data_IF_382112541647
#
_entry.id   IF_382112541647
#
_cell.length_a   1.000
_cell.length_b   1.000
_cell.length_c   1.000
_cell.angle_alpha   90.00
_cell.angle_beta   90.00
_cell.angle_gamma   90.00
#
_symmetry.space_group_name_H-M   'P 1'
#
loop_
_entity.id
_entity.type
_entity.pdbx_description
1 polymer ?
#
# COMPACT_ATOMS: atom_id res chain seq x y z
N UNK A 1 14.85 32.09 -10.00
CA UNK A 1 14.47 30.60 -9.70
C UNK A 1 15.06 30.02 -8.53
N UNK A 2 13.88 29.73 -7.65
CA UNK A 2 14.00 29.70 -6.01
C UNK A 2 14.68 28.29 -5.96
N UNK A 3 15.87 27.89 -4.73
CA UNK A 3 16.04 26.84 -4.31
C UNK A 3 15.56 26.10 -3.19
N UNK A 4 14.30 26.43 -3.21
CA UNK A 4 13.27 25.50 -1.84
C UNK A 4 12.85 24.40 -3.00
N UNK A 5 12.51 24.08 -4.46
CA UNK A 5 11.50 23.56 -5.11
C UNK A 5 12.72 21.79 -5.35
N UNK A 6 13.67 21.88 -5.15
CA UNK A 6 15.31 21.37 -5.84
C UNK A 6 15.10 19.98 -4.42
N UNK A 7 14.97 20.54 -3.14
CA UNK A 7 15.47 19.92 -1.95
C UNK A 7 13.94 18.91 -1.71
N UNK A 8 12.68 18.65 -2.47
CA UNK A 8 11.48 17.81 -2.14
C UNK A 8 11.72 16.55 -2.73
N UNK A 9 12.26 16.79 -3.94
CA UNK A 9 12.77 15.87 -5.19
C UNK A 9 14.00 14.76 -4.55
N UNK A 10 14.77 15.61 -4.46
CA UNK A 10 16.20 14.62 -3.52
C UNK A 10 15.85 13.76 -2.88
N UNK A 11 15.18 14.32 -1.41
CA UNK A 11 14.48 13.54 0.36
C UNK A 11 14.10 11.52 -0.61
N UNK A 12 13.83 11.78 -1.62
CA UNK A 12 12.62 10.39 -2.18
C UNK A 12 13.22 9.84 -2.91
N UNK A 13 14.60 9.04 -3.10
CA UNK A 13 15.68 8.24 -4.28
C UNK A 13 16.46 7.69 -2.92
N UNK A 14 16.00 6.62 -2.31
CA UNK A 14 16.84 5.10 -2.43
C UNK A 14 16.21 3.66 -2.85
N UNK A 15 15.05 3.71 -3.65
CA UNK A 15 14.36 2.99 -3.86
C UNK A 15 13.55 3.34 -5.00
N UNK A 16 12.73 2.57 -6.24
CA UNK A 16 11.86 2.64 -6.54
C UNK A 16 10.83 2.95 -5.99
N UNK A 17 9.62 3.31 -5.93
CA UNK A 17 8.23 3.76 -5.71
C UNK A 17 7.71 2.46 -5.85
N UNK A 18 7.93 1.90 -7.24
CA UNK A 18 7.38 0.93 -8.02
C UNK A 18 7.86 -0.34 -6.56
N UNK A 19 9.05 -0.49 -6.54
CA UNK A 19 9.04 -1.56 -5.61
C UNK A 19 9.33 -1.65 -3.92
N UNK A 20 8.44 -0.31 -3.38
CA UNK A 20 8.12 0.06 -2.35
C UNK A 20 7.01 -0.80 -2.24
N UNK A 21 6.44 -1.54 -1.04
CA UNK A 21 5.61 -2.54 -0.87
C UNK A 21 4.14 -1.60 0.00
N UNK A 22 5.16 -0.74 0.39
CA UNK A 22 4.01 0.55 1.45
C UNK A 22 2.96 1.30 0.55
N UNK A 23 1.73 1.34 0.82
CA UNK A 23 0.37 1.35 0.11
C UNK A 23 0.87 2.88 -0.29
N UNK A 24 0.09 3.16 -1.61
CA UNK A 24 0.35 4.35 -2.32
C UNK A 24 -0.68 5.28 -1.79
N UNK A 25 -0.07 6.18 -1.12
CA UNK A 25 -1.05 7.34 -0.43
C UNK A 25 0.03 8.01 0.29
N UNK A 26 -0.07 9.46 0.01
CA UNK A 26 0.77 10.65 0.18
C UNK A 26 -0.57 12.02 0.65
N UNK A 27 0.37 13.01 0.48
CA UNK A 27 -1.14 14.47 1.23
C UNK A 27 -1.47 14.11 -0.18
N UNK A 28 -3.20 14.62 0.51
CA UNK A 28 -4.58 14.44 0.16
C UNK A 28 -4.26 16.16 -0.55
N UNK A 29 -4.89 16.13 -1.70
CA UNK A 29 -5.15 17.18 -2.34
C UNK A 29 -6.60 17.74 -2.98
N UNK A 30 -6.86 19.36 -2.61
CA UNK A 30 -8.13 19.98 -3.01
C UNK A 30 -7.65 19.84 -4.55
N UNK A 31 -8.77 20.04 -5.19
CA UNK A 31 -9.06 20.48 -6.90
C UNK A 31 -7.77 21.42 -7.35
N UNK A 32 -7.80 22.10 -6.92
CA UNK A 32 -6.77 23.24 -6.91
C UNK A 32 -5.50 22.82 -7.09
N UNK A 33 -4.97 22.12 -6.26
CA UNK A 33 -3.49 21.83 -5.25
C UNK A 33 -3.23 20.66 -6.54
N UNK A 34 -4.05 19.60 -7.12
CA UNK A 34 -4.29 18.52 -8.04
C UNK A 34 -3.87 19.24 -8.98
N UNK A 35 -4.16 20.50 -9.88
CA UNK A 35 -4.04 20.89 -11.15
C UNK A 35 -3.07 21.56 -10.97
N UNK A 36 -2.10 22.06 -10.05
CA UNK A 36 -1.67 22.75 -9.91
C UNK A 36 -0.27 21.42 -9.76
N UNK A 37 -0.47 20.20 -9.13
CA UNK A 37 0.70 18.87 -9.36
C UNK A 37 1.14 18.65 -10.70
N UNK A 38 -0.20 18.78 -11.49
CA UNK A 38 -0.65 18.29 -13.20
C UNK A 38 0.60 18.58 -13.82
N UNK A 39 0.71 20.40 -13.63
CA UNK A 39 1.27 21.60 -14.27
C UNK A 39 2.62 20.79 -14.03
N UNK A 40 2.84 20.82 -12.84
CA UNK A 40 4.50 21.03 -12.19
C UNK A 40 4.37 19.38 -12.54
N UNK A 41 3.77 18.49 -12.85
CA UNK A 41 4.18 16.98 -13.03
C UNK A 41 5.00 17.23 -14.50
N UNK A 42 4.00 17.93 -15.43
CA UNK A 42 4.19 17.37 -16.77
C UNK A 42 5.59 18.43 -17.00
N UNK A 43 5.77 19.36 -16.60
CA UNK A 43 7.22 20.12 -16.66
C UNK A 43 8.08 19.26 -16.09
N UNK A 44 7.93 18.64 -15.54
CA UNK A 44 9.19 17.76 -14.81
C UNK A 44 9.27 16.34 -15.65
N UNK A 45 8.52 16.13 -16.51
CA UNK A 45 8.45 14.50 -17.39
C UNK A 45 8.94 14.87 -18.15
N UNK A 46 10.11 14.42 -18.65
CA UNK A 46 10.87 14.24 -19.86
C UNK A 46 10.61 12.78 -20.31
N UNK A 47 10.17 13.12 -21.72
CA UNK A 47 9.69 11.80 -22.59
C UNK A 47 10.75 11.07 -23.90
N UNK A 48 10.72 10.02 -23.76
CA UNK A 48 11.47 9.40 -24.60
C UNK A 48 10.30 8.26 -25.57
N UNK A 49 10.79 8.18 -27.10
CA UNK A 49 10.35 7.16 -27.85
C UNK A 49 11.44 5.71 -28.00
N UNK A 50 12.51 6.16 -27.71
CA UNK A 50 13.68 4.99 -27.88
C UNK A 50 13.95 4.56 -26.11
N UNK A 51 13.40 4.00 -25.40
CA UNK A 51 14.21 3.61 -23.76
C UNK A 51 14.77 2.59 -23.89
N UNK A 52 15.91 2.65 -22.78
CA UNK A 52 16.99 1.56 -23.60
C UNK A 52 16.36 0.04 -22.77
N UNK A 53 15.42 0.78 -21.00
CA UNK A 53 14.96 -0.51 -20.66
C UNK A 53 13.76 -0.68 -20.24
N UNK A 54 13.02 -2.09 -20.95
CA UNK A 54 12.13 -2.10 -21.47
C UNK A 54 11.17 -2.69 -19.82
N UNK A 55 10.53 -1.55 -19.06
CA UNK A 55 9.81 -2.16 -17.90
C UNK A 55 8.44 -2.94 -18.84
N UNK A 56 7.55 -3.36 -17.86
CA UNK A 56 7.04 -4.68 -18.56
C UNK A 56 5.31 -4.36 -17.16
N UNK A 57 4.41 -3.48 -17.63
CA UNK A 57 3.28 -3.52 -16.67
C UNK A 57 2.59 -4.71 -16.70
N UNK A 58 2.53 -5.27 -17.90
CA UNK A 58 2.20 -6.72 -18.19
C UNK A 58 2.37 -7.55 -17.18
N UNK A 59 3.90 -7.68 -16.88
CA UNK A 59 4.28 -8.86 -15.71
C UNK A 59 4.46 -8.13 -14.60
N UNK A 60 4.19 -7.09 -14.11
CA UNK A 60 3.89 -6.45 -12.69
C UNK A 60 1.98 -7.03 -12.68
N UNK A 61 1.29 -6.59 -13.69
CA UNK A 61 -0.18 -7.20 -13.19
C UNK A 61 -0.01 -8.72 -13.25
N UNK A 62 0.73 -9.22 -13.61
CA UNK A 62 0.68 -10.54 -13.17
C UNK A 62 0.93 -11.17 -12.02
N UNK A 63 2.02 -10.25 -11.57
CA UNK A 63 2.52 -10.12 -10.07
C UNK A 63 1.36 -10.07 -9.29
N UNK A 64 0.98 -8.84 -9.52
CA UNK A 64 -0.37 -8.08 -8.83
C UNK A 64 -1.20 -9.64 -8.27
N UNK A 65 -2.23 -10.11 -9.74
CA UNK A 65 -3.11 -11.17 -9.35
C UNK A 65 -2.66 -12.63 -9.03
N UNK A 66 -1.19 -12.73 -9.23
CA UNK A 66 -0.34 -13.81 -7.66
C UNK A 66 -0.83 -13.63 -6.47
N UNK A 67 -0.31 -12.84 -6.15
CA UNK A 67 -0.41 -11.76 -4.93
C UNK A 67 -1.66 -11.41 -4.04
N UNK A 68 -2.63 -11.03 -5.15
CA UNK A 68 -4.25 -10.81 -4.40
C UNK A 68 -4.90 -11.86 -4.55
N UNK A 69 -4.50 -13.26 -5.56
CA UNK A 69 -5.32 -14.72 -5.22
C UNK A 69 -4.55 -15.24 -3.91
N UNK A 70 -3.13 -15.18 -3.94
CA UNK A 70 -2.38 -15.73 -2.38
C UNK A 70 -3.36 -14.97 -1.65
N UNK A 71 -3.19 -13.87 -1.19
CA UNK A 71 -4.07 -13.03 -0.30
C UNK A 71 -5.20 -13.47 0.05
N UNK A 72 -6.19 -13.67 -1.07
CA UNK A 72 -7.48 -13.75 -0.87
C UNK A 72 -8.10 -15.53 0.02
N UNK A 73 -7.12 -16.40 -0.79
CA UNK A 73 -6.74 -17.63 -0.36
C UNK A 73 -6.18 -17.63 1.29
N UNK A 74 -5.13 -17.19 1.28
CA UNK A 74 -4.87 -16.78 2.88
C UNK A 74 -6.17 -15.84 3.78
N UNK A 75 -7.14 -15.22 3.22
CA UNK A 75 -8.46 -15.23 3.89
C UNK A 75 -8.94 -16.17 4.08
N UNK A 76 -9.88 -16.17 2.90
CA UNK A 76 -10.57 -17.71 3.08
C UNK A 76 -10.27 -18.81 4.17
N UNK A 77 -9.16 -19.11 3.95
CA UNK A 77 -8.67 -20.15 5.06
C UNK A 77 -8.48 -19.55 6.34
N UNK A 78 -8.79 -18.37 7.08
CA UNK A 78 -8.76 -18.36 8.26
C UNK A 78 -10.13 -18.02 8.54
N UNK A 79 -11.27 -18.14 7.55
CA UNK A 79 -12.35 -17.67 8.04
C UNK A 79 -12.82 -19.29 8.19
N UNK A 80 -12.82 -20.23 6.97
CA UNK A 80 -12.79 -21.90 7.60
C UNK A 80 -11.96 -22.31 8.69
N UNK A 81 -11.00 -21.67 9.58
CA UNK A 81 -10.57 -22.16 10.11
C UNK A 81 -11.03 -21.78 11.49
N UNK A 82 -12.71 -21.33 11.10
CA UNK A 82 -13.22 -19.96 12.06
C UNK A 82 -12.73 -19.26 13.38
N UNK A 83 -11.60 -18.20 12.46
CA UNK A 83 -10.82 -16.88 13.09
C UNK A 83 -11.60 -16.09 12.70
N UNK A 84 -11.68 -15.28 13.33
CA UNK A 84 -11.83 -13.77 13.16
C UNK A 84 -10.96 -13.08 12.00
N UNK A 85 -11.82 -12.25 10.86
CA UNK A 85 -11.14 -11.67 10.38
C UNK A 85 -11.92 -10.25 10.60
N UNK A 86 -10.90 -9.39 10.06
CA UNK A 86 -11.21 -7.65 10.17
C UNK A 86 -11.83 -7.20 9.26
N UNK A 87 -13.18 -6.53 8.89
CA UNK A 87 -13.86 -6.05 8.18
C UNK A 87 -13.24 -5.43 6.16
N UNK A 88 -11.36 -4.92 6.69
CA UNK A 88 -11.00 -4.73 5.56
C UNK A 88 -10.67 -5.96 4.52
N UNK A 89 -10.52 -7.61 5.62
CA UNK A 89 -10.02 -8.79 4.80
C UNK A 89 -11.53 -9.02 4.58
N UNK A 90 -12.88 -9.15 4.84
CA UNK A 90 -13.89 -9.35 4.49
C UNK A 90 -14.62 -8.91 3.32
N UNK A 91 -14.03 -7.71 2.95
CA UNK A 91 -14.39 -6.73 2.06
C UNK A 91 -13.88 -7.33 0.44
N UNK A 92 -12.32 -7.79 0.93
CA UNK A 92 -11.44 -8.57 0.00
C UNK A 92 -11.50 -9.76 -0.30
N UNK A 93 -12.61 -10.52 0.42
CA UNK A 93 -13.43 -11.66 0.01
C UNK A 93 -14.17 -11.73 -0.86
N UNK A 94 -15.55 -10.43 -0.25
CA UNK A 94 -16.80 -10.20 -1.12
C UNK A 94 -16.19 -9.42 -2.44
N UNK A 95 -15.16 -9.12 -2.60
CA UNK A 95 -14.93 -8.05 -3.37
C UNK A 95 -14.45 -8.83 -4.78
N UNK A 96 -13.81 -9.61 -4.30
CA UNK A 96 -12.40 -10.21 -5.31
C UNK A 96 -12.28 -10.51 -6.77
N UNK A 97 -14.10 -11.03 -6.93
CA UNK A 97 -14.43 -11.57 -8.11
C UNK A 97 -14.52 -10.40 -9.21
N UNK A 98 -14.48 -8.96 -8.72
CA UNK A 98 -14.65 -7.95 -9.21
C UNK A 98 -13.35 -7.16 -9.70
N UNK A 99 -12.00 -7.82 -8.77
CA UNK A 99 -11.25 -8.12 -9.07
C UNK A 99 -10.41 -8.14 -10.01
N UNK A 100 -10.65 -9.77 -10.18
CA UNK A 100 -10.27 -10.51 -10.95
C UNK A 100 -11.01 -10.20 -12.42
N UNK A 101 -12.43 -9.67 -12.42
CA UNK A 101 -12.85 -9.00 -13.69
C UNK A 101 -11.58 -7.89 -13.95
N UNK A 102 -11.80 -7.13 -13.63
CA UNK A 102 -10.98 -5.82 -13.78
C UNK A 102 -9.34 -6.07 -14.85
N UNK A 103 -8.62 -7.48 -14.04
CA UNK A 103 -7.35 -7.52 -14.05
C UNK A 103 -7.65 -8.30 -15.57
N UNK A 104 -8.57 -9.10 -15.93
CA UNK A 104 -8.80 -9.52 -17.48
C UNK A 104 -9.24 -8.96 -18.25
N UNK A 105 -9.77 -7.61 -18.08
CA UNK A 105 -9.90 -6.31 -19.00
C UNK A 105 -8.89 -5.38 -19.62
N UNK A 106 -7.89 -5.53 -18.01
CA UNK A 106 -7.15 -5.04 -18.37
C UNK A 106 -6.02 -5.28 -19.49
N UNK A 107 -5.44 -6.93 -19.33
CA UNK A 107 -5.18 -7.40 -20.15
C UNK A 107 -5.90 -7.39 -21.88
N UNK A 108 -6.74 -7.19 -21.52
CA UNK A 108 -7.43 -6.99 -23.10
C UNK A 108 -7.26 -6.23 -23.61
N UNK A 109 -7.37 -4.97 -22.75
CA UNK A 109 -7.21 -3.14 -23.00
C UNK A 109 -5.33 -2.68 -23.13
N UNK A 110 -4.76 -3.42 -22.60
CA UNK A 110 -3.19 -3.16 -23.09
C UNK A 110 -2.98 -3.98 -23.99
N UNK A 111 -2.79 -3.98 -25.47
CA UNK A 111 -1.74 -5.13 -25.94
C UNK A 111 -0.60 -4.65 -26.41
N UNK A 112 0.01 -5.38 -26.26
CA UNK A 112 1.62 -5.28 -26.32
C UNK A 112 2.30 -4.09 -27.77
N UNK A 113 1.63 -3.92 -28.26
CA UNK A 113 1.99 -3.26 -29.60
C UNK A 113 1.28 -1.95 -29.07
N UNK A 114 0.40 -1.61 -28.71
CA UNK A 114 0.16 -0.80 -28.56
C UNK A 114 0.62 0.16 -27.30
N UNK A 115 1.34 -0.95 -25.75
CA UNK A 115 1.93 -0.58 -25.19
C UNK A 115 3.05 -0.08 -25.65
N UNK A 116 4.11 -0.26 -26.49
CA UNK A 116 5.24 -0.12 -26.82
C UNK A 116 5.11 1.12 -27.92
N UNK A 117 4.06 1.55 -28.18
CA UNK A 117 3.47 2.72 -28.70
C UNK A 117 3.48 4.29 -27.84
N UNK A 118 3.15 4.02 -26.72
CA UNK A 118 2.94 4.97 -25.97
C UNK A 118 4.71 5.10 -25.44
N UNK A 119 5.07 6.58 -25.29
CA UNK A 119 6.00 7.93 -25.02
C UNK A 119 6.26 7.19 -23.18
N UNK A 120 7.53 6.87 -23.54
CA UNK A 120 7.87 6.39 -22.16
C UNK A 120 8.85 7.62 -21.53
N UNK A 121 9.00 7.67 -20.33
CA UNK A 121 9.45 8.27 -19.07
C UNK A 121 11.10 8.55 -19.65
N UNK A 122 11.93 8.90 -19.27
CA UNK A 122 13.20 9.19 -20.11
C UNK A 122 14.42 9.12 -18.75
N UNK A 123 13.55 9.62 -17.42
CA UNK A 123 14.02 9.65 -15.91
C UNK A 123 13.32 9.55 -14.72
N UNK A 124 13.64 9.32 -13.77
CA UNK A 124 12.75 8.95 -12.41
C UNK A 124 12.96 7.62 -11.87
N UNK A 125 11.77 8.16 -11.00
CA UNK A 125 11.49 6.45 -10.68
C UNK A 125 10.81 5.53 -10.79
N UNK A 126 10.05 6.22 -12.32
CA UNK A 126 9.29 5.40 -13.37
C UNK A 126 9.89 5.44 -14.91
N UNK A 127 11.24 5.48 -15.19
CA UNK A 127 12.02 5.71 -16.16
C UNK A 127 12.06 4.24 -17.18
N UNK A 128 11.47 4.48 -18.00
CA UNK A 128 11.09 3.36 -18.98
C UNK A 128 9.38 2.93 -19.09
N UNK A 129 8.49 3.33 -17.80
CA UNK A 129 7.37 3.30 -17.76
C UNK A 129 6.44 4.38 -18.94
N UNK A 130 5.32 4.04 -19.37
CA UNK A 130 4.50 5.30 -20.37
C UNK A 130 4.29 6.54 -19.40
N UNK A 131 4.61 7.42 -20.12
CA UNK A 131 4.18 8.86 -19.36
C UNK A 131 2.73 9.00 -18.39
N UNK A 132 1.75 8.54 -19.10
CA UNK A 132 0.33 7.85 -18.77
C UNK A 132 0.46 7.23 -17.03
N UNK A 133 1.63 6.53 -16.90
CA UNK A 133 1.90 6.01 -16.04
C UNK A 133 2.45 6.99 -14.98
N UNK A 134 2.87 7.90 -14.82
CA UNK A 134 3.26 8.86 -13.97
C UNK A 134 2.31 9.65 -13.40
N UNK A 135 1.29 9.80 -14.78
CA UNK A 135 0.44 10.70 -14.32
C UNK A 135 -0.93 9.78 -13.65
N UNK A 136 -1.46 8.55 -13.48
CA UNK A 136 -2.23 7.89 -12.90
C UNK A 136 -1.99 7.98 -11.87
N UNK A 137 -0.46 7.58 -11.51
CA UNK A 137 0.57 7.19 -10.28
C UNK A 137 0.15 8.71 -9.22
N UNK A 138 0.55 9.58 -9.70
CA UNK A 138 0.20 10.96 -9.04
C UNK A 138 -0.75 11.17 -8.94
N UNK A 139 -1.83 10.74 -9.66
CA UNK A 139 -3.29 11.02 -9.21
C UNK A 139 -3.40 10.44 -8.37
N UNK A 140 -3.88 9.04 -8.31
CA UNK A 140 -3.97 7.89 -7.20
C UNK A 140 -3.46 8.13 -6.02
N UNK A 141 -2.61 8.35 -5.75
CA UNK A 141 -1.41 8.78 -5.01
C UNK A 141 -2.39 9.93 -3.88
N UNK A 142 -2.57 11.27 -4.77
CA UNK A 142 -2.96 12.37 -3.91
C UNK A 142 -4.24 12.34 -3.78
N UNK A 143 -5.16 11.59 -4.07
CA UNK A 143 -6.63 11.31 -3.98
C UNK A 143 -6.70 10.03 -2.81
N UNK A 144 -5.96 9.45 -2.49
CA UNK A 144 -6.50 8.10 -1.68
C UNK A 144 -6.95 7.28 -2.38
N UNK A 145 -6.71 6.59 -3.69
CA UNK A 145 -7.69 5.90 -4.35
C UNK A 145 -8.85 6.87 -4.66
N UNK A 146 -9.15 7.48 -3.91
CA UNK A 146 -10.89 7.49 -4.01
C UNK A 146 -11.16 8.38 -5.17
N UNK A 147 -11.84 8.08 -6.17
CA UNK A 147 -11.98 8.31 -7.70
C UNK A 147 -13.59 9.52 -8.21
N UNK A 148 -13.13 10.38 -8.26
CA UNK A 148 -13.96 11.22 -8.83
C UNK A 148 -13.33 11.33 -10.51
N UNK A 149 -14.56 11.33 -11.59
CA UNK A 149 -14.21 11.32 -13.02
C UNK A 149 -13.90 12.99 -13.13
N UNK A 150 -14.66 14.10 -12.26
CA UNK A 150 -14.67 15.06 -13.00
C UNK A 150 -12.96 16.04 -12.26
N UNK A 151 -12.05 15.16 -10.81
CA UNK A 151 -11.30 15.66 -10.33
C UNK A 151 -10.31 15.25 -11.48
N UNK A 152 -10.43 13.54 -11.91
CA UNK A 152 -9.68 12.96 -13.10
C UNK A 152 -9.51 14.10 -14.42
N UNK A 153 -10.35 14.51 -14.82
CA UNK A 153 -10.41 15.34 -16.20
C UNK A 153 -10.03 16.54 -15.80
N UNK A 154 -10.44 17.26 -14.93
CA UNK A 154 -9.40 18.58 -14.25
C UNK A 154 -7.46 18.58 -14.21
N UNK A 155 -7.49 17.14 -13.93
CA UNK A 155 -6.20 16.66 -13.78
C UNK A 155 -5.29 16.82 -15.09
N UNK A 156 -5.84 15.55 -15.71
CA UNK A 156 -5.28 15.48 -17.32
C UNK A 156 -5.77 17.02 -17.97
N UNK A 157 -6.59 18.18 -17.90
CA UNK A 157 -6.42 18.99 -18.13
C UNK A 157 -5.71 19.96 -18.17
N UNK A 158 -5.12 19.97 -16.95
CA UNK A 158 -4.31 20.72 -16.15
C UNK A 158 -2.88 20.54 -16.43
N UNK A 159 -2.41 18.95 -16.64
CA UNK A 159 -1.50 18.32 -16.90
C UNK A 159 -1.30 18.69 -18.57
N UNK A 160 -2.29 18.70 -19.85
CA UNK A 160 -2.32 19.23 -20.88
C UNK A 160 -2.32 20.52 -21.42
N UNK A 161 -1.74 21.51 -20.70
CA UNK A 161 -1.95 22.56 -20.57
C UNK A 161 -0.33 22.85 -20.67
N UNK A 162 0.87 22.21 -19.92
CA UNK A 162 1.94 21.97 -20.35
C UNK A 162 2.12 21.14 -21.24
N UNK A 163 1.85 20.06 -21.58
CA UNK A 163 2.54 18.79 -22.43
C UNK A 163 1.31 18.04 -23.35
N UNK A 164 0.73 18.15 -24.23
CA UNK A 164 -0.19 18.02 -24.60
C UNK A 164 -0.40 16.47 -24.68
N UNK A 165 -1.38 15.46 -24.70
CA UNK A 165 -1.20 14.18 -24.46
C UNK A 165 -1.84 13.77 -26.19
N UNK A 166 -0.98 12.30 -26.53
CA UNK A 166 -1.47 12.02 -27.98
C UNK A 166 -3.24 11.19 -27.85
N UNK A 167 -3.90 11.59 -28.34
CA UNK A 167 -5.12 10.54 -28.51
C UNK A 167 -4.86 9.02 -27.88
N UNK A 168 -3.45 7.97 -28.22
CA UNK A 168 -3.28 7.43 -27.46
C UNK A 168 -2.93 6.92 -26.27
N UNK A 169 -2.58 8.49 -25.48
CA UNK A 169 -2.25 8.45 -24.49
C UNK A 169 -3.67 8.63 -23.73
N UNK A 170 -4.37 9.69 -23.75
CA UNK A 170 -5.49 9.76 -23.53
C UNK A 170 -6.24 8.52 -23.38
N UNK A 171 -6.64 7.47 -24.41
CA UNK A 171 -6.84 6.06 -24.23
C UNK A 171 -6.38 5.35 -23.15
N UNK A 172 -4.53 5.50 -22.91
CA UNK A 172 -3.80 4.67 -21.95
C UNK A 172 -4.32 5.56 -20.39
N UNK A 173 -5.25 6.39 -20.10
CA UNK A 173 -4.80 6.93 -18.90
C UNK A 173 -6.17 5.96 -17.77
N UNK A 174 -7.31 5.78 -18.82
CA UNK A 174 -8.58 4.87 -18.05
C UNK A 174 -7.55 3.37 -17.70
N UNK A 175 -6.88 3.25 -18.65
CA UNK A 175 -6.17 1.54 -18.47
C UNK A 175 -5.61 1.47 -17.49
N UNK A 176 -4.22 2.57 -17.43
CA UNK A 176 -3.22 2.58 -16.40
C UNK A 176 -3.90 3.19 -15.08
N UNK A 177 -4.67 3.53 -14.70
CA UNK A 177 -5.73 4.43 -13.59
C UNK A 177 -6.09 2.68 -12.74
N UNK A 178 -6.72 1.67 -13.76
CA UNK A 178 -7.03 0.81 -13.11
C UNK A 178 -5.94 -0.04 -12.85
N UNK A 179 -4.37 -0.42 -13.39
CA UNK A 179 -3.51 -0.91 -13.39
C UNK A 179 -2.99 -0.21 -11.80
N UNK A 180 -2.74 1.21 -11.75
CA UNK A 180 -2.63 1.61 -10.55
C UNK A 180 -3.12 1.31 -9.42
N UNK A 181 -4.35 1.23 -9.58
CA UNK A 181 -5.12 1.01 -8.56
C UNK A 181 -5.40 -0.38 -7.77
N UNK A 182 -5.20 -1.29 -8.84
CA UNK A 182 -4.84 -2.96 -8.33
C UNK A 182 -3.30 -2.84 -8.26
N UNK A 183 -2.57 -2.24 -8.48
CA UNK A 183 -1.44 -2.56 -7.48
C UNK A 183 -1.23 -1.51 -6.21
N UNK A 184 -2.04 -0.78 -6.14
CA UNK A 184 -2.39 -0.27 -4.32
C UNK A 184 -3.24 -0.97 -3.85
N UNK A 185 -4.45 -2.07 -4.63
CA UNK A 185 -4.98 -3.17 -3.65
C UNK A 185 -4.32 -4.10 -3.44
N UNK A 186 -3.17 -4.66 -4.11
CA UNK A 186 -1.80 -5.62 -4.11
C UNK A 186 -1.50 -4.57 -2.63
N UNK A 187 -0.92 -3.84 -2.44
CA UNK A 187 -0.62 -3.43 -1.30
C UNK A 187 -1.25 -3.23 -0.13
N UNK A 188 -1.99 -2.86 -0.46
CA UNK A 188 -3.22 -3.17 1.02
C UNK A 188 -3.75 -5.05 1.43
N UNK A 189 -3.93 -5.59 0.43
CA UNK A 189 -4.39 -6.94 0.95
C UNK A 189 -3.51 -7.59 1.19
N UNK A 190 -1.62 -7.03 0.69
CA UNK A 190 -0.53 -7.64 1.41
C UNK A 190 -0.14 -7.15 2.77
N UNK A 191 -1.03 -6.11 3.51
CA UNK A 191 -0.78 -5.52 4.14
C UNK A 191 -1.75 -5.94 5.70
N UNK A 192 -3.11 -6.03 5.17
CA UNK A 192 -4.03 -7.28 5.37
C UNK A 192 -3.77 -8.35 6.19
N UNK A 193 -2.88 -9.29 5.25
CA UNK A 193 -2.56 -10.36 5.98
C UNK A 193 -1.29 -10.31 6.72
N UNK A 194 -0.37 -9.86 6.41
CA UNK A 194 0.77 -9.76 7.31
C UNK A 194 0.20 -9.20 8.85
N UNK A 195 -0.96 -8.10 8.85
CA UNK A 195 -1.26 -7.79 9.93
C UNK A 195 -1.91 -8.19 10.74
N UNK A 196 -2.86 -9.38 9.86
CA UNK A 196 -3.21 -10.86 10.67
C UNK A 196 -2.25 -11.60 11.46
N UNK A 197 -1.16 -11.85 10.41
CA UNK A 197 -0.47 -13.12 11.11
C UNK A 197 0.18 -12.14 12.01
N UNK A 198 1.06 -10.90 11.92
CA UNK A 198 1.30 -11.00 13.34
C UNK A 198 0.49 -10.29 14.77
N UNK A 199 -0.93 -10.39 14.40
CA UNK A 199 -1.82 -10.69 15.99
C UNK A 199 -1.87 -11.88 15.82
N UNK A 200 -1.90 -13.10 15.22
CA UNK A 200 -1.86 -14.39 15.59
C UNK A 200 -0.65 -14.71 16.39
N UNK A 201 0.51 -14.28 16.18
CA UNK A 201 1.86 -14.56 16.65
C UNK A 201 2.07 -13.47 18.00
N UNK A 202 1.05 -12.64 17.94
CA UNK A 202 1.03 -11.94 19.45
C UNK A 202 0.14 -12.69 20.49
N UNK A 203 -1.41 -13.06 19.83
CA UNK A 203 -1.63 -14.10 20.40
C UNK A 203 -1.70 -15.16 21.08
N UNK A 204 -0.32 -15.85 20.13
CA UNK A 204 0.56 -16.99 20.37
C UNK A 204 1.32 -16.91 21.78
N UNK A 205 1.92 -15.57 21.74
CA UNK A 205 3.02 -15.18 22.67
C UNK A 205 2.05 -14.66 23.90
N UNK A 206 1.35 -14.51 23.65
CA UNK A 206 0.18 -13.65 24.93
C UNK A 206 -0.34 -15.04 25.71
N UNK A 207 -0.71 -15.85 24.84
CA UNK A 207 -1.09 -16.95 25.39
C UNK A 207 -0.41 -18.31 26.38
N UNK A 208 1.32 -17.83 25.63
CA UNK A 208 2.16 -19.34 26.50
C UNK A 208 2.75 -17.85 27.84
N UNK A 209 2.73 -16.28 27.68
CA UNK A 209 3.14 -15.73 28.60
C UNK A 209 2.26 -16.11 30.32
N UNK A 210 0.83 -15.94 29.62
CA UNK A 210 -0.49 -16.08 30.36
C UNK A 210 -0.50 -17.60 30.88
N UNK A 211 -0.44 -18.55 30.25
CA UNK A 211 -0.53 -20.10 30.39
C UNK A 211 -1.69 -20.04 30.37
N UNK A 212 -2.33 -19.69 29.05
CA UNK A 212 -3.79 -19.92 28.62
C UNK A 212 -3.62 -21.90 27.98
N UNK A 213 -4.77 -22.18 28.51
CA UNK A 213 -5.29 -23.29 27.43
C UNK A 213 -4.42 -24.65 28.12
N UNK A 214 -4.05 -24.50 29.44
CA UNK A 214 -3.71 -25.77 30.28
C UNK A 214 -2.54 -25.76 30.28
N UNK A 215 -1.92 -25.09 30.14
CA UNK A 215 0.17 -24.71 29.83
C UNK A 215 0.32 -24.15 30.49
N UNK A 216 1.62 -24.65 31.18
CA UNK A 216 2.55 -23.40 32.52
C UNK A 216 3.17 -21.97 31.77
N UNK A 217 3.14 -21.19 32.59
CA UNK A 217 3.05 -19.56 31.80
C UNK A 217 4.54 -20.02 31.37
N UNK A 218 5.14 -19.44 30.08
CA UNK A 218 6.73 -19.12 29.73
C UNK A 218 6.69 -17.69 29.75
N UNK A 219 7.42 -17.39 30.81
CA UNK A 219 8.01 -15.59 31.15
C UNK A 219 9.09 -15.34 30.18
N UNK A 220 9.58 -16.10 29.38
CA UNK A 220 10.30 -15.95 27.94
C UNK A 220 10.19 -15.83 26.99
N UNK A 221 8.85 -16.19 26.83
CA UNK A 221 8.16 -16.25 25.33
C UNK A 221 8.54 -15.08 24.46
N UNK A 222 8.76 -13.84 25.17
CA UNK A 222 8.88 -12.51 24.53
C UNK A 222 10.20 -12.32 23.92
N UNK A 223 10.85 -12.69 24.79
CA UNK A 223 12.79 -12.92 24.29
C UNK A 223 13.13 -14.12 23.28
N UNK A 224 12.16 -15.45 23.39
CA UNK A 224 12.20 -16.27 22.20
C UNK A 224 11.44 -15.63 20.73
N UNK A 225 10.65 -15.16 20.65
CA UNK A 225 10.09 -14.36 19.36
C UNK A 225 10.66 -13.28 18.84
N UNK A 226 11.42 -12.53 19.88
CA UNK A 226 12.59 -11.40 19.44
C UNK A 226 13.55 -11.81 18.96
N UNK A 227 14.14 -13.05 19.38
CA UNK A 227 15.28 -13.83 18.63
C UNK A 227 15.13 -14.29 16.99
N UNK A 228 13.98 -14.86 17.34
CA UNK A 228 13.07 -15.59 15.83
C UNK A 228 12.95 -14.59 14.75
N UNK A 229 11.89 -13.75 15.23
CA UNK A 229 11.18 -12.65 14.27
C UNK A 229 11.89 -10.98 13.92
N UNK A 230 12.62 -10.79 14.71
CA UNK A 230 13.49 -10.03 14.58
C UNK A 230 12.72 -8.52 14.06
N UNK A 231 11.34 -8.51 14.40
CA UNK A 231 10.59 -6.92 13.46
C UNK A 231 9.59 -6.78 14.62
N UNK A 232 9.51 -5.79 15.61
CA UNK A 232 8.15 -5.21 15.94
C UNK A 232 7.06 -4.39 15.19
N UNK A 233 6.38 -5.42 14.68
CA UNK A 233 5.09 -4.30 13.52
C UNK A 233 3.91 -4.01 14.55
N UNK A 234 3.36 -3.01 13.87
CA UNK A 234 2.21 -1.83 15.14
C UNK A 234 0.92 -3.30 15.43
N UNK A 235 0.93 -4.34 14.20
CA UNK A 235 -0.20 -4.99 14.68
C UNK A 235 0.12 -5.76 15.84
N UNK A 236 1.36 -6.57 15.73
CA UNK A 236 1.81 -7.25 16.55
C UNK A 236 1.85 -6.51 18.21
N UNK A 237 2.62 -5.59 18.34
CA UNK A 237 2.36 -4.26 19.56
C UNK A 237 1.01 -4.06 20.41
N UNK A 238 0.17 -4.01 19.35
CA UNK A 238 -1.00 -3.36 19.60
C UNK A 238 -2.06 -4.55 20.21
N UNK A 239 -2.16 -5.87 19.47
CA UNK A 239 -2.74 -6.82 19.86
C UNK A 239 -2.10 -7.43 21.39
N UNK A 240 -0.95 -7.17 21.22
CA UNK A 240 -0.32 -7.82 22.64
C UNK A 240 -0.74 -7.00 23.99
N UNK A 241 -0.53 -5.21 23.60
CA UNK A 241 -0.99 -4.40 24.60
C UNK A 241 -2.85 -4.80 25.22
N UNK A 242 -3.45 -5.44 23.85
CA UNK A 242 -4.65 -5.90 24.24
C UNK A 242 -5.07 -6.80 25.29
N UNK A 243 -3.83 -8.04 24.52
CA UNK A 243 -4.07 -9.30 25.48
C UNK A 243 -3.85 -8.89 26.81
N UNK A 244 -3.01 -8.02 27.27
CA UNK A 244 -1.71 -7.87 28.31
C UNK A 244 -2.75 -6.83 29.43
N UNK A 245 -3.69 -5.80 28.74
CA UNK A 245 -3.62 -4.40 29.81
C UNK A 245 -4.60 -4.97 30.85
N UNK A 246 -5.41 -6.00 30.39
CA UNK A 246 -6.70 -6.38 31.68
C UNK A 246 -5.70 -7.69 32.46
N UNK A 247 -4.65 -7.85 32.27
CA UNK A 247 -3.89 -8.91 33.06
C UNK A 247 -3.25 -8.95 34.51
N UNK A 248 -3.43 -9.45 35.31
CA UNK A 248 -2.49 -9.48 36.49
C UNK A 248 -1.54 -8.89 36.24
N UNK A 249 -1.10 -8.18 37.49
CA UNK A 249 0.19 -7.12 37.75
C UNK A 249 1.70 -7.17 37.77
N UNK A 250 1.74 -8.43 37.58
CA UNK A 250 2.69 -9.92 37.29
C UNK A 250 3.34 -9.78 35.64
N UNK A 251 2.40 -9.73 34.65
CA UNK A 251 2.81 -9.38 33.80
C UNK A 251 3.32 -7.86 33.09
N UNK A 252 3.42 -7.05 34.10
CA UNK A 252 3.77 -5.75 34.08
C UNK A 252 5.17 -5.70 33.28
N UNK A 253 6.06 -6.18 33.77
CA UNK A 253 7.26 -6.35 33.04
C UNK A 253 7.24 -7.03 31.59
N UNK A 254 6.29 -7.52 30.77
CA UNK A 254 6.18 -7.44 29.68
C UNK A 254 5.71 -6.10 28.70
N UNK A 255 4.62 -5.66 29.37
CA UNK A 255 4.41 -4.59 28.59
C UNK A 255 5.32 -3.31 29.28
N UNK A 256 6.32 -3.43 30.30
CA UNK A 256 7.58 -2.60 30.07
C UNK A 256 8.46 -2.80 29.11
N UNK A 257 8.46 -3.90 28.92
CA UNK A 257 9.33 -4.59 27.19
C UNK A 257 8.87 -3.81 26.42
N UNK A 258 7.70 -4.16 26.17
CA UNK A 258 7.04 -3.46 25.05
C UNK A 258 6.89 -1.95 24.56
N UNK A 259 6.71 -1.27 25.65
CA UNK A 259 7.52 -0.08 26.06
C UNK A 259 8.54 0.46 25.23
N UNK A 260 9.67 -0.10 25.96
CA UNK A 260 10.96 -0.34 25.74
C UNK A 260 11.28 -0.29 24.57
N UNK A 261 10.95 -1.33 23.47
CA UNK A 261 10.91 -1.61 22.44
C UNK A 261 10.35 -1.19 21.38
N UNK A 262 9.37 -0.31 21.85
CA UNK A 262 8.74 0.78 20.78
C UNK A 262 9.56 2.40 20.97
N UNK A 263 9.80 2.53 22.08
CA UNK A 263 10.46 3.56 22.07
C UNK A 263 12.40 3.37 21.42
N UNK A 264 13.13 2.58 21.48
CA UNK A 264 13.77 2.26 20.48
C UNK A 264 14.37 1.90 18.90
N UNK A 265 12.83 1.22 18.37
CA UNK A 265 12.06 1.75 18.04
C UNK A 265 11.66 3.19 16.60
N UNK A 266 11.41 3.79 17.96
CA UNK A 266 11.19 5.51 17.51
C UNK A 266 9.64 5.73 16.98
N UNK A 267 8.35 4.40 17.53
CA UNK A 267 7.27 4.31 17.62
C UNK A 267 6.42 4.88 18.58
N UNK A 268 5.85 5.90 18.13
CA UNK A 268 5.39 6.67 19.45
C UNK A 268 3.95 5.37 19.55
N UNK A 269 3.67 4.51 20.80
CA UNK A 269 2.73 4.16 21.20
C UNK A 269 1.13 4.46 21.10
N UNK A 270 0.92 6.07 21.10
CA UNK A 270 -0.65 7.02 21.33
C UNK A 270 -0.60 7.06 19.40
N UNK A 271 0.71 7.31 18.79
CA UNK A 271 0.69 7.13 17.27
C UNK A 271 0.36 5.82 16.67
N UNK A 272 0.86 4.99 17.08
CA UNK A 272 0.25 3.93 16.54
C UNK A 272 -1.16 3.57 16.87
N UNK A 273 -1.42 3.30 17.98
CA UNK A 273 -2.81 3.12 18.48
C UNK A 273 -3.63 3.65 17.79
N UNK A 274 -3.38 5.00 17.86
CA UNK A 274 -4.62 6.32 16.98
C UNK A 274 -4.59 5.91 15.89
N UNK A 275 -3.07 5.61 14.64
CA UNK A 275 -3.35 5.05 13.42
C UNK A 275 -3.55 4.08 13.30
N UNK A 276 -3.91 3.09 13.95
CA UNK A 276 -4.39 1.46 13.70
C UNK A 276 -6.20 1.96 14.01
N UNK A 277 -6.27 2.42 15.09
CA UNK A 277 -7.72 2.47 15.38
C UNK A 277 -8.59 3.59 14.18
N UNK A 278 -7.62 4.62 13.60
CA UNK A 278 -8.31 5.19 12.27
C UNK A 278 -8.37 4.45 11.44
N UNK A 279 -7.26 3.43 11.26
CA UNK A 279 -7.50 2.48 10.11
C UNK A 279 -8.39 1.46 9.98
N UNK A 280 -8.83 1.22 11.24
CA UNK A 280 -10.06 -0.16 11.52
C UNK A 280 -10.96 1.16 11.05
N UNK A 281 -11.30 2.39 11.93
CA UNK A 281 -12.24 3.07 11.03
C UNK A 281 -12.48 3.57 10.01
N UNK A 282 -11.24 3.93 9.42
CA UNK A 282 -11.42 4.34 7.61
C UNK A 282 -11.81 3.07 6.43
N UNK A 283 -11.33 1.90 7.30
CA UNK A 283 -12.11 1.02 6.62
C UNK A 283 -13.59 0.77 6.73
N UNK A 284 -14.25 1.36 7.34
CA UNK A 284 -15.57 1.13 7.95
C UNK A 284 -16.83 2.36 7.55
N UNK A 285 -16.38 3.13 6.64
CA UNK A 285 -17.10 4.10 5.97
C UNK A 285 -17.41 3.31 4.60
N UNK A 286 -18.60 2.68 4.10
CA UNK A 286 -19.54 2.59 3.22
C UNK A 286 -19.65 3.67 2.48
#
# INVERSE_FOLDING_TARGET
>A
MHPFFKGLFERISTGSHWNNEQILREEIFSIERLEKHARSLAAAQAVTRQPGFRRSLRARLRNNEKALLAAYRSIARAVDEGRSITPAAEWVLDNYHVVEEQIREIREDLPAGFYRQLPKLASGPFAGFPRVFGIAWAFVAHTDSRFDPEFLRRFVCAYQEIDPLTIGELWAVAITLRIVLVENLRRVAQRIVTSREARQEADAVADRLLGVSGHAPQPNSLNEWKRRSGRLTPAFAVQLVQRLRDQDPKFTPALIWLEDELKAHQLDTDRLVQEEHQRQGASNVT
#
